data_IF_606680442901
#
_entry.id   IF_606680442901
#
_cell.length_a   1.000
_cell.length_b   1.000
_cell.length_c   1.000
_cell.angle_alpha   90.00
_cell.angle_beta   90.00
_cell.angle_gamma   90.00
#
_symmetry.space_group_name_H-M   'P 1'
#
loop_
_entity.id
_entity.type
_entity.pdbx_description
1 polymer ?
#
# COMPACT_ATOMS: atom_id res chain seq x y z
N UNK A 1 -16.67 5.22 -0.84
CA UNK A 1 -15.93 4.43 -1.84
C UNK A 1 -14.38 4.49 -2.30
N UNK A 2 -14.35 5.70 -2.60
CA UNK A 2 -12.83 5.65 -3.35
C UNK A 2 -12.01 5.54 -1.92
N UNK A 3 -12.24 5.25 -1.01
CA UNK A 3 -11.32 4.41 0.37
C UNK A 3 -11.14 2.96 -0.13
N UNK A 4 -12.24 2.79 -0.61
CA UNK A 4 -12.70 1.04 -0.32
C UNK A 4 -10.82 0.76 -1.91
N UNK A 5 -11.56 1.51 -2.61
CA UNK A 5 -10.88 1.12 -4.48
C UNK A 5 -9.48 1.44 -3.99
N UNK A 6 -8.84 2.36 -3.13
CA UNK A 6 -7.42 2.43 -2.86
C UNK A 6 -6.68 1.48 -2.16
N UNK A 7 -7.21 0.80 -1.07
CA UNK A 7 -7.30 -0.44 -0.02
C UNK A 7 -7.58 -1.77 -1.11
N UNK A 8 -7.96 -1.50 -1.68
CA UNK A 8 -8.39 -3.02 -2.90
C UNK A 8 -7.03 -2.81 -3.84
N UNK A 9 -6.73 -2.15 -4.49
CA UNK A 9 -5.50 -1.99 -4.83
C UNK A 9 -3.94 -2.46 -4.26
N UNK A 10 -3.91 -1.72 -3.52
CA UNK A 10 -2.97 -1.87 -2.06
C UNK A 10 -2.74 -3.21 -1.98
N UNK A 11 -3.91 -3.73 -1.77
CA UNK A 11 -3.95 -5.36 -1.02
C UNK A 11 -3.57 -6.23 -2.16
N UNK A 12 -3.94 -5.95 -2.95
CA UNK A 12 -3.74 -6.91 -4.73
C UNK A 12 -2.46 -6.53 -5.24
N UNK A 13 -1.68 -5.44 -4.69
CA UNK A 13 -0.85 -5.13 -5.19
C UNK A 13 0.45 -6.02 -4.14
N UNK A 14 0.02 -5.93 -2.47
CA UNK A 14 0.88 -6.69 -1.37
C UNK A 14 0.88 -8.23 -2.26
N UNK A 15 -0.78 -8.69 -2.01
CA UNK A 15 -0.65 -10.19 -2.50
C UNK A 15 0.26 -10.93 -3.67
N UNK A 16 0.17 -9.72 -4.88
CA UNK A 16 0.81 -9.82 -5.62
C UNK A 16 2.72 -10.13 -5.80
N UNK A 17 3.28 -9.29 -4.13
CA UNK A 17 4.57 -9.18 -3.77
C UNK A 17 4.54 -10.31 -2.82
N UNK A 18 4.00 -11.18 -3.00
CA UNK A 18 3.98 -12.47 -1.93
C UNK A 18 3.88 -12.17 -0.53
N UNK A 19 2.89 -11.54 -0.04
CA UNK A 19 2.44 -11.48 1.45
C UNK A 19 1.78 -11.71 1.46
N UNK A 20 1.73 -12.41 2.70
CA UNK A 20 0.49 -12.70 3.18
C UNK A 20 -0.78 -12.10 4.16
N UNK A 21 -1.80 -12.74 3.89
CA UNK A 21 -2.87 -11.81 4.44
C UNK A 21 -2.74 -11.26 5.67
N UNK A 22 -2.67 -11.73 6.88
CA UNK A 22 -1.68 -11.48 7.87
C UNK A 22 -0.89 -10.13 8.01
N UNK A 23 0.13 -10.26 6.86
CA UNK A 23 1.10 -8.93 6.83
C UNK A 23 0.48 -7.82 5.20
N UNK A 24 -0.34 -8.38 4.92
CA UNK A 24 -1.15 -7.58 4.25
C UNK A 24 -2.19 -6.47 5.40
N UNK A 25 -2.66 -6.94 6.50
CA UNK A 25 -3.61 -6.37 7.43
C UNK A 25 -2.83 -5.61 8.15
N UNK A 26 -1.55 -5.83 8.72
CA UNK A 26 -0.68 -5.04 9.37
C UNK A 26 -0.32 -4.09 8.46
N UNK A 27 0.14 -4.01 7.40
CA UNK A 27 0.35 -2.64 6.67
C UNK A 27 -0.48 -2.02 6.02
N UNK A 28 -1.75 -2.17 6.01
CA UNK A 28 -2.39 -1.52 5.59
C UNK A 28 -3.42 -0.39 6.59
N UNK A 29 -3.06 -1.42 7.95
CA UNK A 29 -3.16 -0.53 8.88
C UNK A 29 -2.18 0.32 9.51
N UNK A 30 -1.06 0.27 8.87
CA UNK A 30 0.47 1.35 9.43
C UNK A 30 -0.27 2.67 8.59
N UNK A 31 -0.48 2.03 6.79
CA UNK A 31 -0.88 2.72 6.24
C UNK A 31 -1.82 3.80 6.05
N UNK A 32 -3.08 3.24 6.60
CA UNK A 32 -4.54 3.94 7.28
C UNK A 32 -3.81 5.28 7.68
N UNK A 33 -2.30 5.43 8.80
CA UNK A 33 -2.40 6.98 9.22
C UNK A 33 -1.90 8.06 8.35
N UNK A 34 -1.73 7.50 7.21
CA UNK A 34 -0.88 8.49 5.79
C UNK A 34 -2.10 8.96 5.11
N UNK A 35 -2.70 10.40 4.86
CA UNK A 35 -3.20 11.03 3.83
C UNK A 35 -3.51 9.90 3.03
N UNK A 36 -4.96 10.11 2.12
CA UNK A 36 -5.45 9.46 1.30
C UNK A 36 -4.90 9.67 0.00
N UNK A 37 -4.65 10.83 0.03
CA UNK A 37 -4.38 11.61 -0.92
C UNK A 37 -2.33 11.32 -1.45
N UNK A 38 -1.82 11.13 -0.07
CA UNK A 38 -0.34 10.53 -0.90
C UNK A 38 -0.58 8.82 -0.85
N UNK A 39 -1.54 8.34 -0.12
CA UNK A 39 -1.84 6.66 -0.54
C UNK A 39 -2.36 6.48 -2.24
N UNK A 40 -3.27 7.61 -2.69
CA UNK A 40 -3.46 7.01 -4.08
C UNK A 40 -2.31 7.85 -5.13
N UNK A 41 -1.33 8.69 -4.59
CA UNK A 41 -0.70 8.86 -5.57
C UNK A 41 0.37 8.37 -5.42
N UNK A 42 1.17 6.98 -4.55
CA UNK A 42 1.60 6.05 -4.49
C UNK A 42 1.19 4.85 -5.09
N UNK A 43 -0.24 4.47 -4.70
CA UNK A 43 -0.80 3.90 -5.76
C UNK A 43 -0.43 3.75 -7.27
N UNK A 44 -0.65 5.41 -7.98
CA UNK A 44 -0.65 5.29 -9.00
C UNK A 44 0.72 5.61 -9.48
N UNK A 45 1.79 5.72 -9.21
CA UNK A 45 2.70 6.07 -9.34
C UNK A 45 3.68 4.11 -9.18
N UNK A 46 3.09 3.41 -8.29
CA UNK A 46 3.26 1.74 -8.38
C UNK A 46 2.85 0.99 -9.62
N UNK A 47 1.61 1.83 -9.92
CA UNK A 47 1.03 1.31 -11.37
C UNK A 47 1.95 1.77 -12.68
N UNK A 48 2.24 2.75 -12.01
CA UNK A 48 3.13 3.35 -13.64
C UNK A 48 4.46 2.46 -13.59
N UNK A 49 5.24 1.42 -12.55
CA UNK A 49 6.22 1.53 -12.27
C UNK A 49 7.46 1.49 -11.74
N UNK A 50 6.79 3.08 -11.10
CA UNK A 50 7.12 3.37 -9.91
C UNK A 50 7.61 2.80 -8.85
N UNK A 51 8.43 3.37 -7.26
CA UNK A 51 8.53 2.57 -6.53
C UNK A 51 8.44 3.15 -5.24
N UNK A 52 7.19 3.85 -4.97
CA UNK A 52 7.19 4.90 -3.85
C UNK A 52 6.13 4.13 -2.64
N UNK A 53 5.63 3.51 -3.48
CA UNK A 53 4.68 2.23 -2.53
C UNK A 53 5.80 1.54 -1.85
N UNK A 54 6.66 0.67 -2.68
CA UNK A 54 7.39 0.05 -1.89
C UNK A 54 7.96 0.46 -0.98
N UNK A 55 8.41 1.54 -1.23
CA UNK A 55 9.46 2.34 -0.37
C UNK A 55 8.96 2.77 0.86
N UNK A 56 7.28 3.12 0.94
CA UNK A 56 6.95 3.15 1.90
C UNK A 56 6.56 2.28 3.10
N UNK A 57 6.67 0.93 1.99
CA UNK A 57 6.03 -0.29 2.72
C UNK A 57 6.97 -0.85 3.75
N UNK A 58 8.59 -0.64 3.01
CA UNK A 58 9.57 -0.70 3.18
C UNK A 58 10.40 -0.14 4.83
N UNK A 59 9.96 1.11 4.83
CA UNK A 59 10.12 2.08 5.53
C UNK A 59 8.96 1.90 6.95
N UNK A 60 8.01 1.22 6.71
CA UNK A 60 6.32 0.49 7.75
C UNK A 60 7.15 -0.33 8.27
N UNK A 61 7.82 -1.32 7.43
CA UNK A 61 8.53 -2.73 8.01
C UNK A 61 9.63 -2.15 8.89
N UNK A 62 10.43 -1.49 8.72
CA UNK A 62 11.55 -1.39 9.66
C UNK A 62 11.30 -0.56 11.03
N UNK A 63 10.01 -0.05 10.54
CA UNK A 63 9.76 0.72 12.26
C UNK A 63 9.70 -0.50 13.39
#
# INVERSE_FOLDING_TARGET
>A
MADNDTNDSIRQWLKGRGYSDGEVKIILEKLAKHDQETLSDAVFDSLGGGKTLEQMIGELLAE
#
